data_IF_841242356271
#
_entry.id   IF_841242356271
#
_cell.length_a   1.000
_cell.length_b   1.000
_cell.length_c   1.000
_cell.angle_alpha   90.00
_cell.angle_beta   90.00
_cell.angle_gamma   90.00
#
_symmetry.space_group_name_H-M   'P 1'
#
loop_
_entity.id
_entity.type
_entity.pdbx_description
1 polymer ?
#
# COMPACT_ATOMS: atom_id res chain seq x y z
N UNK A 1 28.35 -1.13 3.11
CA UNK A 1 27.15 -0.13 2.39
C UNK A 1 25.79 -0.27 3.47
N UNK A 2 25.33 0.11 4.75
CA UNK A 2 24.42 -0.35 5.14
C UNK A 2 22.56 -0.24 4.74
N UNK A 3 22.90 1.47 3.94
CA UNK A 3 21.74 2.27 3.44
C UNK A 3 21.18 2.16 1.72
N UNK A 4 22.08 1.31 1.19
CA UNK A 4 22.21 0.43 -0.36
C UNK A 4 20.43 -0.05 -0.49
N UNK A 5 20.08 -0.62 0.12
CA UNK A 5 18.35 -1.12 -0.48
C UNK A 5 18.07 0.20 -0.53
N UNK A 6 17.99 0.74 0.81
CA UNK A 6 16.57 2.34 0.81
C UNK A 6 16.89 3.01 -0.41
N UNK A 7 18.65 3.38 -0.62
CA UNK A 7 18.60 4.01 -1.36
C UNK A 7 18.02 3.65 -2.58
N UNK A 8 18.06 2.12 -3.38
CA UNK A 8 18.09 2.08 -4.35
C UNK A 8 16.52 1.78 -4.78
N UNK A 9 15.44 1.95 -3.55
CA UNK A 9 14.08 1.62 -3.52
C UNK A 9 13.77 3.35 -4.04
N UNK A 10 14.37 4.06 -3.23
CA UNK A 10 14.07 5.50 -3.36
C UNK A 10 14.27 6.36 -4.42
N UNK A 11 15.45 5.72 -5.26
CA UNK A 11 15.70 5.89 -6.67
C UNK A 11 14.80 5.32 -7.82
N UNK A 12 14.41 4.15 -6.90
CA UNK A 12 12.92 3.78 -8.13
C UNK A 12 12.09 4.55 -7.95
N UNK A 13 11.70 5.08 -6.92
CA UNK A 13 10.47 5.75 -6.45
C UNK A 13 10.44 6.98 -7.22
N UNK A 14 10.85 7.62 -7.45
CA UNK A 14 11.73 8.88 -7.98
C UNK A 14 11.79 9.21 -9.36
N UNK A 15 12.13 7.70 -9.81
CA UNK A 15 12.19 7.65 -11.76
C UNK A 15 10.60 7.12 -11.69
N UNK A 16 10.16 6.45 -10.99
CA UNK A 16 8.59 6.40 -11.27
C UNK A 16 7.73 7.84 -10.99
N UNK A 17 8.04 8.63 -10.39
CA UNK A 17 7.54 10.04 -10.38
C UNK A 17 7.98 10.54 -11.79
N UNK A 18 9.54 10.68 -11.81
CA UNK A 18 9.39 11.55 -12.86
C UNK A 18 8.63 10.97 -14.32
N UNK A 19 8.72 9.72 -14.81
CA UNK A 19 8.21 8.89 -15.51
C UNK A 19 6.47 9.97 -15.65
N UNK A 20 5.79 9.06 -14.68
CA UNK A 20 4.81 9.72 -14.77
C UNK A 20 4.93 11.16 -14.99
N UNK A 21 5.51 12.40 -14.24
CA UNK A 21 5.36 13.63 -15.01
C UNK A 21 6.06 14.00 -16.26
N UNK A 22 6.84 12.83 -16.94
CA UNK A 22 6.75 13.00 -18.42
C UNK A 22 6.73 12.61 -19.32
N UNK A 23 5.74 11.70 -19.17
CA UNK A 23 4.93 11.03 -19.93
C UNK A 23 3.47 12.10 -20.07
N UNK A 24 3.15 12.19 -21.48
CA UNK A 24 2.05 13.03 -22.36
C UNK A 24 0.93 12.20 -21.66
N UNK A 25 0.25 13.23 -21.23
CA UNK A 25 -1.45 12.60 -21.46
C UNK A 25 -1.81 12.79 -22.74
N UNK A 26 -2.82 11.75 -23.26
CA UNK A 26 -3.52 11.62 -24.50
C UNK A 26 -4.45 12.93 -24.25
N UNK A 27 -4.47 13.35 -25.85
CA UNK A 27 -5.13 14.75 -26.11
C UNK A 27 -6.24 15.09 -25.07
N UNK A 28 -7.22 13.55 -24.71
CA UNK A 28 -8.52 12.82 -24.32
C UNK A 28 -8.47 12.76 -23.12
N UNK A 29 -7.69 13.16 -22.34
CA UNK A 29 -7.30 12.64 -21.08
C UNK A 29 -8.34 13.36 -20.03
N UNK A 30 -8.82 14.87 -20.32
CA UNK A 30 -9.87 15.45 -19.72
C UNK A 30 -11.45 14.26 -19.86
N UNK A 31 -11.67 13.85 -20.85
CA UNK A 31 -13.16 13.08 -21.20
C UNK A 31 -13.53 14.46 -22.14
N UNK A 32 -14.35 13.74 -22.90
CA UNK A 32 -15.21 14.28 -23.98
C UNK A 32 -16.20 15.30 -24.00
N UNK A 33 -16.87 16.65 -23.88
CA UNK A 33 -18.07 17.12 -24.13
C UNK A 33 -19.23 16.16 -23.80
N UNK A 34 -19.99 16.25 -22.80
CA UNK A 34 -21.24 16.11 -22.89
C UNK A 34 -22.10 15.71 -24.29
N UNK A 35 -21.57 16.63 -24.82
CA UNK A 35 -22.33 17.09 -25.81
C UNK A 35 -22.47 16.37 -27.12
N UNK A 36 -21.59 15.42 -26.91
CA UNK A 36 -21.54 14.29 -28.16
C UNK A 36 -22.23 13.48 -27.77
N UNK A 37 -23.60 12.99 -28.62
CA UNK A 37 -24.24 11.87 -28.26
C UNK A 37 -23.96 11.07 -29.14
N UNK A 38 -23.23 10.47 -30.12
CA UNK A 38 -22.64 9.19 -30.37
C UNK A 38 -21.56 8.56 -29.17
N UNK A 39 -21.20 8.76 -28.25
CA UNK A 39 -20.60 8.30 -26.93
C UNK A 39 -21.23 8.39 -26.24
N UNK A 40 -22.77 8.93 -25.67
CA UNK A 40 -23.91 8.76 -25.19
C UNK A 40 -24.75 7.81 -24.93
N UNK A 41 -25.14 7.25 -26.37
CA UNK A 41 -25.90 6.00 -26.91
C UNK A 41 -25.28 5.35 -28.06
N UNK A 42 -24.32 4.40 -28.13
CA UNK A 42 -23.81 3.71 -28.78
C UNK A 42 -24.70 3.14 -29.24
N UNK A 43 -24.61 2.77 -31.13
CA UNK A 43 -25.56 2.12 -31.76
C UNK A 43 -25.78 0.62 -31.00
N UNK A 44 -27.12 0.54 -31.10
CA UNK A 44 -27.95 -0.71 -30.46
C UNK A 44 -28.14 -0.80 -28.34
N UNK A 45 -27.44 0.43 -28.35
CA UNK A 45 -28.14 0.99 -26.44
C UNK A 45 -29.43 1.31 -26.58
N UNK A 46 -30.27 0.44 -25.70
CA UNK A 46 -31.33 1.13 -25.34
C UNK A 46 -31.54 2.01 -24.05
N UNK A 47 -30.29 2.33 -23.23
CA UNK A 47 -30.15 3.53 -22.68
C UNK A 47 -29.02 4.41 -22.69
N UNK A 48 -29.36 5.69 -22.25
CA UNK A 48 -28.14 6.51 -22.48
C UNK A 48 -27.26 5.60 -21.36
N UNK A 49 -25.60 5.73 -22.33
CA UNK A 49 -24.49 5.21 -21.57
C UNK A 49 -23.41 5.93 -21.44
N UNK A 50 -22.65 6.83 -20.64
CA UNK A 50 -21.38 7.49 -20.33
C UNK A 50 -20.51 7.29 -20.89
N UNK A 51 -19.84 7.16 -22.00
CA UNK A 51 -18.86 6.86 -22.22
C UNK A 51 -17.81 7.78 -22.49
N UNK A 52 -18.14 8.83 -22.01
CA UNK A 52 -17.33 10.38 -21.89
C UNK A 52 -16.15 10.04 -21.65
N UNK A 53 -14.83 8.63 -21.88
CA UNK A 53 -13.98 8.91 -21.92
C UNK A 53 -13.11 8.12 -23.28
N UNK A 54 -13.98 7.62 -24.01
CA UNK A 54 -13.17 6.89 -25.34
C UNK A 54 -13.12 5.53 -24.70
N UNK A 55 -12.41 4.26 -25.14
CA UNK A 55 -11.86 3.33 -24.91
C UNK A 55 -10.96 3.06 -23.48
N UNK A 56 -10.83 2.29 -23.24
CA UNK A 56 -10.19 2.53 -21.54
C UNK A 56 -8.61 2.91 -21.87
N UNK A 57 -8.43 1.82 -23.37
CA UNK A 57 -6.94 1.80 -23.59
C UNK A 57 -6.41 3.01 -24.02
N UNK A 58 -7.39 3.95 -24.86
CA UNK A 58 -6.25 4.77 -25.59
C UNK A 58 -6.06 6.06 -24.33
N UNK A 59 -6.48 5.76 -22.97
CA UNK A 59 -6.80 6.44 -22.09
C UNK A 59 -5.47 6.14 -21.10
N UNK A 60 -5.54 5.03 -21.15
CA UNK A 60 -4.68 4.68 -20.21
C UNK A 60 -3.06 3.66 -20.11
N UNK A 61 -3.23 3.04 -21.27
CA UNK A 61 -2.13 2.55 -22.02
C UNK A 61 -0.79 3.38 -22.02
N UNK A 62 -0.82 4.50 -22.09
CA UNK A 62 1.01 5.15 -21.88
C UNK A 62 1.09 5.36 -20.07
N UNK A 63 0.54 5.94 -19.51
CA UNK A 63 1.11 5.53 -17.97
C UNK A 63 0.40 4.18 -16.63
N UNK A 64 0.40 3.37 -17.98
CA UNK A 64 -0.08 1.93 -17.22
C UNK A 64 1.28 1.64 -16.85
N UNK A 65 2.23 1.14 -17.51
CA UNK A 65 3.42 1.07 -17.10
C UNK A 65 4.35 1.63 -15.52
N UNK A 66 4.33 3.24 -15.97
CA UNK A 66 4.39 3.56 -14.49
C UNK A 66 4.22 3.70 -13.37
N UNK A 67 2.44 3.25 -13.69
CA UNK A 67 1.73 3.59 -12.38
C UNK A 67 1.85 2.03 -11.85
N UNK A 68 2.25 1.06 -12.43
CA UNK A 68 2.67 -0.41 -12.26
C UNK A 68 3.95 -0.19 -11.24
N UNK A 69 4.69 0.32 -12.25
CA UNK A 69 6.25 0.78 -11.51
C UNK A 69 6.03 1.41 -10.15
N UNK A 70 5.42 2.18 -9.95
CA UNK A 70 4.93 3.09 -8.55
C UNK A 70 4.61 2.79 -8.05
N UNK A 71 3.49 1.91 -8.11
CA UNK A 71 2.77 0.76 -7.24
C UNK A 71 3.79 -0.35 -6.76
N UNK A 72 4.15 -1.33 -7.54
CA UNK A 72 5.18 -1.94 -6.70
C UNK A 72 5.78 -1.16 -6.13
N UNK A 73 6.85 -0.21 -6.42
CA UNK A 73 7.89 0.07 -5.67
C UNK A 73 7.62 0.85 -4.49
N UNK A 74 6.61 1.78 -3.95
CA UNK A 74 5.63 1.96 -3.31
C UNK A 74 5.50 0.68 -2.34
N UNK A 75 5.31 -0.28 -2.84
CA UNK A 75 4.49 -1.56 -1.68
C UNK A 75 6.10 -2.04 -1.15
N UNK A 76 6.98 -2.90 -2.08
CA UNK A 76 7.85 -2.85 -1.73
C UNK A 76 8.67 -1.97 -0.67
N UNK A 77 9.04 -0.81 -0.96
CA UNK A 77 9.17 -0.13 0.06
C UNK A 77 8.74 0.37 1.37
N UNK A 78 6.97 0.25 1.74
CA UNK A 78 5.96 0.34 2.50
C UNK A 78 6.66 -0.97 3.24
N UNK A 79 6.74 -1.85 2.74
CA UNK A 79 7.27 -3.42 3.43
C UNK A 79 8.54 -3.73 4.22
N UNK A 80 9.62 -2.52 3.60
CA UNK A 80 11.20 -2.62 3.84
C UNK A 80 10.98 -2.23 4.79
N UNK A 81 10.51 -0.57 5.57
CA UNK A 81 10.33 0.61 5.93
C UNK A 81 10.03 -0.48 7.49
N UNK A 82 8.78 -1.32 7.49
CA UNK A 82 8.06 -2.12 9.02
C UNK A 82 9.14 -3.02 9.16
N UNK A 83 9.62 -3.67 8.32
CA UNK A 83 10.83 -4.92 8.24
C UNK A 83 11.84 -4.01 8.81
N UNK A 84 12.22 -3.01 8.73
CA UNK A 84 13.10 -2.03 9.70
C UNK A 84 12.88 -1.71 10.30
N UNK A 85 11.64 -1.46 10.37
CA UNK A 85 11.09 -0.95 12.14
C UNK A 85 10.81 -2.16 13.08
N UNK A 86 10.64 -3.26 12.68
CA UNK A 86 10.67 -4.52 13.42
C UNK A 86 11.62 -5.35 13.78
N UNK A 87 12.87 -5.01 12.78
CA UNK A 87 14.08 -5.03 13.39
C UNK A 87 15.12 -4.47 14.43
N UNK A 88 14.23 -3.66 15.49
CA UNK A 88 14.99 -3.60 16.37
C UNK A 88 15.85 -4.81 17.75
N UNK A 89 16.53 -4.13 18.07
CA UNK A 89 17.48 -4.89 18.43
C UNK A 89 17.33 -5.77 20.00
N UNK A 90 16.07 -5.24 20.58
CA UNK A 90 15.73 -5.85 21.86
C UNK A 90 14.05 -6.79 21.30
N UNK A 91 14.57 -7.46 20.31
CA UNK A 91 13.27 -8.45 20.52
C UNK A 91 13.57 -9.50 20.09
N UNK A 92 12.70 -10.70 21.06
CA UNK A 92 13.39 -12.22 21.09
C UNK A 92 13.69 -12.82 19.98
N UNK A 93 14.46 -13.31 19.51
CA UNK A 93 15.05 -13.92 18.21
C UNK A 93 14.37 -14.83 17.21
N UNK A 94 13.51 -15.42 18.03
CA UNK A 94 12.42 -16.58 17.29
C UNK A 94 11.37 -15.58 17.63
N UNK A 95 10.52 -14.58 17.73
CA UNK A 95 9.39 -14.01 17.69
C UNK A 95 9.46 -13.06 16.29
N UNK A 96 10.90 -12.52 16.13
CA UNK A 96 11.43 -11.41 15.41
C UNK A 96 11.61 -12.64 14.10
N UNK A 97 12.13 -13.53 13.92
CA UNK A 97 12.23 -14.68 12.96
C UNK A 97 10.65 -14.68 12.25
N UNK A 98 9.87 -15.67 13.46
CA UNK A 98 8.30 -15.89 12.71
C UNK A 98 7.74 -14.39 12.38
N UNK A 99 8.21 -13.20 12.88
CA UNK A 99 6.95 -12.00 12.26
C UNK A 99 7.69 -11.76 11.37
N UNK A 100 9.45 -11.26 11.04
CA UNK A 100 9.70 -12.13 9.25
C UNK A 100 9.51 -12.36 8.72
N UNK A 101 8.84 -13.45 8.58
CA UNK A 101 8.00 -14.28 7.92
C UNK A 101 6.90 -14.09 7.55
N UNK A 102 6.80 -13.46 8.55
CA UNK A 102 5.04 -13.17 8.54
C UNK A 102 4.73 -11.81 7.34
N UNK A 103 5.72 -11.21 7.88
CA UNK A 103 5.72 -9.75 6.79
C UNK A 103 6.01 -10.20 5.53
N UNK A 104 7.00 -10.86 4.87
CA UNK A 104 7.30 -11.31 3.85
C UNK A 104 6.10 -11.75 3.17
N UNK A 105 5.67 -12.81 3.62
CA UNK A 105 4.33 -13.40 3.02
C UNK A 105 3.41 -12.77 2.93
N UNK A 106 2.88 -11.13 4.06
CA UNK A 106 2.02 -10.22 4.03
C UNK A 106 2.68 -9.46 2.42
N UNK A 107 3.48 -9.32 2.70
CA UNK A 107 4.34 -8.48 1.54
C UNK A 107 4.53 -8.89 0.14
N UNK A 108 4.41 -9.97 -0.15
CA UNK A 108 4.18 -11.19 -1.35
C UNK A 108 2.85 -10.97 -1.61
N UNK A 109 1.83 -11.36 -0.62
CA UNK A 109 0.10 -11.32 -0.57
C UNK A 109 -0.19 -9.62 -1.57
N UNK A 110 0.33 -9.05 -0.84
CA UNK A 110 0.20 -7.36 -0.86
C UNK A 110 0.36 -7.14 -2.66
N UNK A 111 1.26 -7.83 -2.83
CA UNK A 111 2.14 -7.70 -4.31
C UNK A 111 1.00 -8.41 -5.30
N UNK A 112 1.06 -9.60 -5.10
CA UNK A 112 0.09 -10.51 -5.78
C UNK A 112 -1.16 -9.78 -6.36
N UNK A 113 -1.77 -9.29 -5.03
CA UNK A 113 -3.00 -8.92 -5.07
C UNK A 113 -2.97 -7.23 -5.88
N UNK A 114 -2.30 -6.74 -5.51
CA UNK A 114 -1.69 -5.51 -6.68
C UNK A 114 -2.01 -6.00 -7.89
N UNK A 115 -1.05 -6.70 -8.71
CA UNK A 115 -0.74 -7.22 -9.79
C UNK A 115 -2.06 -7.70 -10.45
N UNK A 116 -2.78 -8.60 -9.71
CA UNK A 116 -4.17 -9.42 -9.82
C UNK A 116 -5.34 -7.78 -10.08
N UNK A 117 -5.52 -6.73 -10.02
CA UNK A 117 -5.73 -5.77 -9.49
C UNK A 117 -5.44 -4.86 -11.02
N UNK A 118 -4.47 -4.51 -11.13
CA UNK A 118 -3.69 -4.01 -12.18
C UNK A 118 -4.29 -5.04 -13.60
N UNK A 119 -4.17 -6.32 -13.39
CA UNK A 119 -4.86 -6.91 -14.58
C UNK A 119 -6.27 -7.34 -14.69
N UNK A 120 -7.47 -7.26 -13.96
CA UNK A 120 -8.40 -6.49 -13.48
C UNK A 120 -8.72 -5.10 -13.94
N UNK A 121 -8.15 -4.47 -13.81
CA UNK A 121 -8.06 -2.83 -14.62
C UNK A 121 -7.92 -3.01 -16.09
N UNK A 122 -6.55 -3.80 -16.52
CA UNK A 122 -6.39 -4.16 -18.07
C UNK A 122 -7.47 -4.67 -18.82
N UNK A 123 -7.62 -5.80 -18.26
CA UNK A 123 -9.14 -6.58 -18.78
C UNK A 123 -9.90 -5.75 -18.98
N UNK A 124 -10.59 -4.97 -18.13
CA UNK A 124 -11.65 -4.04 -18.10
C UNK A 124 -11.82 -2.57 -19.00
N UNK A 125 -10.19 -2.53 -20.11
CA UNK A 125 -10.27 -1.90 -21.24
C UNK A 125 -10.90 -2.58 -22.49
N UNK A 126 -10.23 -3.90 -22.81
CA UNK A 126 -10.21 -4.63 -23.61
C UNK A 126 -12.19 -5.43 -23.75
N UNK A 127 -12.55 -5.35 -22.10
CA UNK A 127 -13.94 -5.72 -22.92
C UNK A 127 -14.85 -5.21 -21.37
N UNK A 128 -15.43 -3.49 -22.11
CA UNK A 128 -15.35 -2.78 -21.04
C UNK A 128 -17.07 -3.34 -21.31
N UNK A 129 -18.06 -4.10 -21.47
CA UNK A 129 -19.89 -4.12 -21.38
C UNK A 129 -19.57 -5.74 -20.69
N UNK A 130 -18.46 -6.39 -19.96
CA UNK A 130 -18.68 -7.83 -19.51
C UNK A 130 -17.42 -7.77 -18.59
N UNK A 131 -17.95 -7.11 -17.23
CA UNK A 131 -16.71 -6.48 -16.19
C UNK A 131 -16.91 -8.35 -15.62
N UNK A 132 -16.12 -8.97 -15.59
CA UNK A 132 -15.89 -10.28 -14.63
C UNK A 132 -16.57 -9.73 -12.71
N UNK A 133 -16.93 -10.79 -12.13
CA UNK A 133 -17.47 -10.45 -10.95
C UNK A 133 -17.23 -11.84 -10.34
N UNK A 134 -17.10 -11.10 -8.84
CA UNK A 134 -16.58 -11.76 -7.87
C UNK A 134 -17.40 -11.44 -6.59
N UNK A 135 -18.57 -12.53 -6.33
CA UNK A 135 -19.87 -12.57 -5.41
C UNK A 135 -20.39 -11.03 -6.43
N UNK A 136 -20.79 -10.06 -5.38
CA UNK A 136 -21.09 -9.32 -5.64
C UNK A 136 -20.89 -7.78 -6.35
N UNK A 137 -19.71 -7.59 -6.13
CA UNK A 137 -18.89 -6.41 -7.02
C UNK A 137 -18.09 -7.24 -8.19
N UNK A 138 -17.85 -6.35 -8.97
CA UNK A 138 -16.55 -6.41 -10.31
C UNK A 138 -15.47 -6.75 -9.00
N UNK A 139 -14.50 -7.78 -9.88
CA UNK A 139 -13.37 -8.87 -9.69
C UNK A 139 -12.10 -7.32 -9.07
N UNK A 140 -12.35 -6.17 -9.87
CA UNK A 140 -11.23 -4.81 -9.25
C UNK A 140 -11.69 -4.16 -8.24
N UNK A 141 -12.98 -3.98 -7.95
CA UNK A 141 -13.43 -3.88 -6.83
C UNK A 141 -13.66 -4.62 -5.92
N UNK A 142 -13.94 -5.73 -5.82
CA UNK A 142 -13.70 -6.95 -4.81
C UNK A 142 -11.70 -6.99 -4.07
N UNK A 143 -11.09 -7.01 -5.21
CA UNK A 143 -9.37 -6.79 -5.12
C UNK A 143 -8.79 -5.38 -4.05
N UNK A 144 -9.82 -4.20 -4.32
CA UNK A 144 -9.69 -3.15 -3.60
C UNK A 144 -10.39 -3.41 -2.40
N UNK A 145 -10.98 -3.56 -2.15
CA UNK A 145 -11.59 -3.35 -0.80
C UNK A 145 -11.09 -4.60 0.13
N UNK A 146 -10.83 -5.79 -0.60
CA UNK A 146 -10.53 -6.52 0.48
C UNK A 146 -9.53 -6.97 0.58
N UNK A 147 -8.51 -6.98 -1.00
CA UNK A 147 -6.87 -7.01 -0.91
C UNK A 147 -6.04 -5.79 -0.62
N UNK A 148 -6.40 -4.47 -1.24
CA UNK A 148 -5.71 -3.74 -0.81
C UNK A 148 -5.82 -2.68 0.56
N UNK A 149 -6.96 -2.09 1.03
CA UNK A 149 -7.89 -1.74 2.30
C UNK A 149 -7.49 -2.94 3.10
N UNK A 150 -7.41 -4.06 2.95
CA UNK A 150 -7.90 -5.60 3.49
C UNK A 150 -6.33 -5.57 4.42
N UNK A 151 -4.97 -5.58 3.73
CA UNK A 151 -3.89 -5.88 4.18
C UNK A 151 -3.63 -4.96 5.34
N UNK A 152 -3.90 -3.10 5.30
CA UNK A 152 -3.45 -2.26 6.33
C UNK A 152 -4.53 -2.78 7.55
N UNK A 153 -5.85 -3.35 7.29
CA UNK A 153 -6.85 -3.55 8.01
C UNK A 153 -6.25 -4.77 9.20
N UNK A 154 -5.54 -5.96 8.50
CA UNK A 154 -4.86 -7.25 9.04
C UNK A 154 -3.79 -6.49 9.75
N UNK A 155 -2.87 -5.77 9.23
CA UNK A 155 -1.86 -5.10 10.16
C UNK A 155 -2.09 -4.19 11.35
N UNK A 156 -3.23 -3.85 11.25
CA UNK A 156 -4.06 -3.07 12.51
C UNK A 156 -4.11 -4.07 13.42
N UNK A 157 -5.22 -5.30 13.12
CA UNK A 157 -5.56 -6.48 14.16
C UNK A 157 -4.19 -7.59 14.98
N UNK A 158 -3.20 -7.63 13.52
CA UNK A 158 -1.78 -7.86 14.00
C UNK A 158 -0.92 -7.40 15.39
N UNK A 159 -1.35 -5.94 14.85
CA UNK A 159 -0.90 -5.11 15.64
C UNK A 159 -1.56 -5.08 17.15
N UNK A 160 -2.71 -5.03 17.23
CA UNK A 160 -3.52 -4.87 18.42
C UNK A 160 -3.29 -5.95 18.91
N UNK A 161 -3.22 -7.63 18.69
CA UNK A 161 -3.23 -8.62 19.36
C UNK A 161 -1.52 -9.11 19.73
N UNK A 162 -1.08 -8.40 18.86
CA UNK A 162 0.32 -8.82 19.76
C UNK A 162 1.10 -7.03 19.69
N UNK A 163 0.52 -5.94 20.37
CA UNK A 163 1.29 -5.13 21.00
C UNK A 163 2.17 -5.42 22.33
N UNK A 164 1.37 -5.85 23.29
CA UNK A 164 2.17 -6.23 24.50
C UNK A 164 3.45 -6.69 23.97
N UNK A 165 3.39 -8.23 23.52
CA UNK A 165 4.85 -8.78 23.19
C UNK A 165 5.81 -8.13 22.48
N UNK A 166 5.56 -7.20 21.56
CA UNK A 166 6.35 -6.04 20.52
C UNK A 166 6.38 -4.79 20.89
N UNK A 167 5.59 -4.35 20.74
CA UNK A 167 5.09 -2.90 21.29
C UNK A 167 5.97 -2.50 22.54
N UNK A 168 5.19 -3.21 23.54
CA UNK A 168 5.43 -2.97 25.06
C UNK A 168 6.17 -4.59 25.86
N UNK A 169 7.08 -4.74 25.23
CA UNK A 169 7.69 -5.94 26.65
C UNK A 169 7.80 -6.14 27.65
N UNK A 170 7.54 -7.11 28.27
CA UNK A 170 7.55 -6.58 30.33
C UNK A 170 9.33 -6.23 30.53
N UNK A 171 9.87 -6.98 30.04
CA UNK A 171 11.14 -6.47 30.24
C UNK A 171 11.76 -4.92 29.60
N UNK A 172 10.66 -4.74 29.05
CA UNK A 172 10.99 -2.52 28.42
C UNK A 172 10.30 -2.06 29.75
N UNK A 173 9.00 -2.41 30.17
CA UNK A 173 8.65 -1.86 31.23
C UNK A 173 9.13 -2.31 32.78
N UNK A 174 9.89 -3.29 33.10
CA UNK A 174 10.55 -3.41 34.17
C UNK A 174 11.35 -2.05 34.50
N UNK A 175 12.49 -2.43 33.12
CA UNK A 175 13.46 -1.32 33.24
C UNK A 175 12.88 0.03 33.03
N UNK A 176 11.90 0.27 32.23
CA UNK A 176 11.57 1.53 32.76
C UNK A 176 10.45 1.77 34.15
N UNK A 177 10.10 1.04 34.77
CA UNK A 177 10.41 1.22 36.17
C UNK A 177 11.41 1.81 37.14
N UNK A 178 12.26 0.29 37.09
CA UNK A 178 13.57 0.93 37.22
C UNK A 178 14.53 1.94 37.05
N UNK A 179 14.00 2.54 35.82
CA UNK A 179 14.57 4.14 35.52
C UNK A 179 13.50 5.46 36.02
N UNK A 180 12.89 4.77 36.18
CA UNK A 180 11.80 5.78 37.17
C UNK A 180 11.98 6.11 38.55
N UNK A 181 12.05 4.52 39.52
CA UNK A 181 12.07 4.69 40.75
C UNK A 181 13.88 5.13 40.88
N UNK A 182 14.78 5.20 40.37
CA UNK A 182 15.94 5.63 40.60
C UNK A 182 15.97 7.07 40.42
N UNK A 183 15.06 7.55 39.24
CA UNK A 183 14.99 9.11 38.94
C UNK A 183 14.32 9.68 40.42
N UNK A 184 13.04 8.93 41.17
CA UNK A 184 12.40 9.39 42.21
C UNK A 184 13.60 9.81 43.64
N UNK A 185 14.29 8.50 43.67
CA UNK A 185 14.96 8.20 44.76
C UNK A 185 15.81 9.38 45.19
N UNK A 186 16.66 9.25 43.45
CA UNK A 186 17.97 11.02 43.18
C UNK A 186 17.09 11.91 43.69
N UNK A 187 15.66 12.08 43.17
CA UNK A 187 14.95 13.54 43.30
C UNK A 187 14.82 13.71 45.07
N UNK A 188 14.75 12.67 45.94
CA UNK A 188 14.26 13.04 47.05
C UNK A 188 15.42 12.55 47.65
N UNK A 189 16.82 11.83 47.38
CA UNK A 189 17.86 12.74 48.03
C UNK A 189 18.35 13.87 47.77
N UNK A 190 18.36 14.83 46.92
CA UNK A 190 18.14 16.15 46.31
C UNK A 190 17.71 17.20 47.65
N UNK A 191 15.95 17.16 47.62
CA UNK A 191 15.61 17.52 48.75
C UNK A 191 15.82 17.67 50.26
N UNK A 192 15.99 16.24 50.48
CA UNK A 192 16.74 15.69 51.85
C UNK A 192 17.98 16.84 52.50
N UNK A 193 18.92 16.75 50.86
CA UNK A 193 19.97 17.59 51.36
C UNK A 193 19.91 19.30 51.37
N UNK A 194 19.30 19.62 50.98
CA UNK A 194 18.49 20.99 51.46
C UNK A 194 17.80 21.82 52.34
#
# INVERSE_FOLDING_TARGET
MKYLPAVIVLLLLWVGVFQIFTTNHPDDASGYPHTRQELAQPDGASQTMMFQGGTGRDRHMQVAGAGLLFGVVTLVGFSLLIAWGCRSRNSNREIAAFFWNLMVMVGIVYIAVFLMMVIAYQSSWDNPYEPHYLGAFPVGTTLMFLGICGVPAGFIVLYVLFYREFILPEKSLTRFKELVDSRKAAGQSYEDAS
#
